data_IF_201492187383
#
_entry.id   IF_201492187383
#
_cell.length_a   1.000
_cell.length_b   1.000
_cell.length_c   1.000
_cell.angle_alpha   90.00
_cell.angle_beta   90.00
_cell.angle_gamma   90.00
#
_symmetry.space_group_name_H-M   'P 1'
#
loop_
_entity.id
_entity.type
_entity.pdbx_description
1 polymer ?
#
# COMPACT_ATOMS: atom_id res chain seq x y z
N UNK A 1 -16.16 8.38 -8.23
CA UNK A 1 -14.56 7.16 -7.82
C UNK A 1 -13.55 7.98 -8.21
N UNK A 2 -13.11 7.62 -7.29
CA UNK A 2 -11.35 8.40 -7.34
C UNK A 2 -10.83 7.69 -8.68
N UNK A 3 -10.54 8.43 -9.92
CA UNK A 3 -10.09 8.33 -10.96
C UNK A 3 -8.67 7.84 -10.63
N UNK A 4 -7.61 8.72 -10.32
CA UNK A 4 -6.22 8.15 -9.67
C UNK A 4 -5.80 7.46 -9.51
N UNK A 5 -6.93 6.58 -7.94
CA UNK A 5 -6.50 5.55 -7.31
C UNK A 5 -7.30 4.16 -8.30
N UNK A 6 -8.55 4.44 -8.87
CA UNK A 6 -8.41 3.29 -9.92
C UNK A 6 -7.45 2.71 -11.09
N UNK A 7 -6.96 3.89 -11.80
CA UNK A 7 -5.96 3.80 -12.48
C UNK A 7 -4.63 3.36 -12.13
N UNK A 8 -4.16 4.17 -10.84
CA UNK A 8 -2.90 3.33 -10.32
C UNK A 8 -3.13 1.95 -9.61
N UNK A 9 -4.37 1.43 -8.93
CA UNK A 9 -4.33 0.33 -8.93
C UNK A 9 -4.32 -0.30 -10.21
N UNK A 10 -4.96 -0.62 -11.23
CA UNK A 10 -4.87 -0.78 -12.53
C UNK A 10 -3.13 -0.89 -13.13
N UNK A 11 -2.84 0.18 -13.05
CA UNK A 11 -0.98 0.11 -13.62
C UNK A 11 -0.18 -0.43 -12.15
N UNK A 12 -0.62 -1.10 -10.97
CA UNK A 12 -0.07 -2.03 -10.12
C UNK A 12 -0.19 -3.51 -10.76
N UNK A 13 -1.70 -3.26 -10.76
CA UNK A 13 -2.15 -4.55 -11.96
C UNK A 13 -1.58 -4.81 -12.97
N UNK A 14 -1.28 -4.26 -13.80
CA UNK A 14 -0.51 -4.84 -14.97
C UNK A 14 1.07 -4.33 -15.03
N UNK A 15 1.45 -4.49 -13.57
CA UNK A 15 2.83 -4.89 -13.45
C UNK A 15 3.79 -3.73 -13.48
N UNK A 16 3.07 -2.54 -13.66
CA UNK A 16 3.37 -0.94 -13.36
C UNK A 16 3.79 -0.47 -12.25
N UNK A 17 4.33 -0.43 -10.99
CA UNK A 17 4.47 0.18 -9.95
C UNK A 17 4.75 1.87 -10.41
N UNK A 18 5.80 1.92 -11.28
CA UNK A 18 6.62 3.82 -11.28
C UNK A 18 5.48 4.09 -11.95
N UNK A 19 4.55 4.03 -12.95
CA UNK A 19 2.91 4.50 -13.54
C UNK A 19 2.04 4.51 -12.38
N UNK A 20 1.97 3.54 -11.43
CA UNK A 20 1.17 3.79 -10.18
C UNK A 20 1.92 5.14 -9.07
N UNK A 21 2.83 4.89 -9.19
CA UNK A 21 3.47 6.13 -8.08
C UNK A 21 3.26 7.62 -8.87
N UNK A 22 3.66 7.49 -9.74
CA UNK A 22 2.96 9.18 -10.56
C UNK A 22 1.49 9.52 -10.58
N UNK A 23 0.66 8.71 -10.51
CA UNK A 23 -0.61 8.70 -10.22
C UNK A 23 -1.15 9.37 -8.46
N UNK A 24 0.10 8.83 -7.41
CA UNK A 24 -0.83 8.61 -5.88
C UNK A 24 0.43 9.44 -5.04
N UNK A 25 1.85 9.67 -6.15
CA UNK A 25 3.29 10.26 -5.06
C UNK A 25 2.74 11.60 -4.26
N UNK A 26 1.87 12.34 -4.83
CA UNK A 26 1.35 13.78 -3.72
C UNK A 26 0.47 13.29 -2.87
N UNK A 27 -0.05 12.51 -2.65
CA UNK A 27 -1.30 11.95 -1.90
C UNK A 27 -1.29 11.03 -0.71
N UNK A 28 -1.85 11.44 0.75
CA UNK A 28 -1.83 10.81 1.67
C UNK A 28 -3.19 10.05 1.94
N UNK A 29 -4.11 10.26 1.84
CA UNK A 29 -5.06 9.77 1.78
C UNK A 29 -4.70 7.57 1.79
N UNK A 30 -5.98 7.21 2.64
CA UNK A 30 -5.33 6.06 2.78
C UNK A 30 -5.65 5.30 1.95
N UNK A 31 -5.95 5.03 0.99
CA UNK A 31 -5.94 4.17 -0.59
C UNK A 31 -4.37 4.95 -1.34
N UNK A 32 -4.63 5.89 -1.32
CA UNK A 32 -2.81 6.88 -1.90
C UNK A 32 -1.66 5.72 -1.15
N UNK A 33 -1.64 5.95 0.09
CA UNK A 33 -0.61 5.53 1.08
C UNK A 33 -0.59 3.69 0.80
N UNK A 34 -1.73 3.27 0.70
CA UNK A 34 -1.54 1.74 0.56
C UNK A 34 -1.72 1.36 -0.61
N UNK A 35 -1.52 1.83 -2.20
CA UNK A 35 -1.21 1.75 -3.41
C UNK A 35 0.13 2.36 -3.63
N UNK A 36 0.88 3.07 -2.62
CA UNK A 36 2.75 3.68 -2.59
C UNK A 36 3.28 2.63 -1.44
N UNK A 37 2.39 1.92 -0.95
CA UNK A 37 2.88 0.92 -0.45
C UNK A 37 3.31 -0.53 -1.39
N UNK A 38 2.88 -1.10 -1.67
CA UNK A 38 2.21 -2.11 -2.67
C UNK A 38 3.08 -1.74 -3.58
N UNK A 39 3.45 -0.34 -4.13
CA UNK A 39 4.53 -0.28 -5.50
C UNK A 39 5.71 -0.37 -5.37
N UNK A 40 6.17 0.14 -4.01
CA UNK A 40 7.33 0.53 -3.23
C UNK A 40 7.53 -1.21 -3.11
N UNK A 41 6.83 -2.17 -2.16
CA UNK A 41 7.39 -3.74 -1.95
C UNK A 41 7.82 -4.08 -3.73
N UNK A 42 7.06 -4.15 -4.69
CA UNK A 42 7.23 -4.44 -5.52
C UNK A 42 8.92 -4.00 -6.12
N UNK A 43 9.22 -2.98 -5.65
CA UNK A 43 10.42 -2.24 -6.05
C UNK A 43 11.60 -2.61 -5.12
N UNK A 44 11.14 -3.54 -3.89
CA UNK A 44 12.31 -4.09 -3.12
C UNK A 44 12.18 -2.70 -2.22
N UNK A 45 11.96 -1.81 -1.69
CA UNK A 45 12.37 -0.75 -1.09
C UNK A 45 10.98 -1.50 0.28
N UNK A 46 11.45 -2.81 1.13
CA UNK A 46 10.36 -3.35 2.00
C UNK A 46 10.01 -2.08 2.88
N UNK A 47 10.71 -1.66 4.00
CA UNK A 47 10.98 -1.00 5.04
C UNK A 47 9.97 0.35 4.55
N UNK A 48 10.30 1.25 4.01
CA UNK A 48 9.36 2.10 3.30
C UNK A 48 7.95 1.45 2.72
N UNK A 49 7.91 0.53 2.13
CA UNK A 49 6.64 -0.24 1.89
C UNK A 49 5.61 -0.48 3.12
N UNK A 50 6.23 -1.20 4.53
CA UNK A 50 5.86 -1.91 5.68
C UNK A 50 5.80 -0.15 6.58
N UNK A 51 5.76 0.32 6.85
CA UNK A 51 5.75 2.24 6.84
C UNK A 51 4.13 2.64 6.40
N UNK A 52 4.54 3.02 4.94
CA UNK A 52 3.40 3.33 4.17
C UNK A 52 1.92 2.11 4.49
N UNK A 53 2.13 1.13 4.58
CA UNK A 53 1.02 0.22 4.61
C UNK A 53 0.40 0.31 5.96
N UNK A 54 1.57 0.70 7.04
CA UNK A 54 0.72 0.70 8.44
C UNK A 54 0.16 1.92 8.75
N UNK A 55 0.45 3.03 8.04
CA UNK A 55 -0.01 4.44 7.95
C UNK A 55 -1.52 4.68 7.09
N UNK A 56 -1.58 3.68 6.46
CA UNK A 56 -2.84 3.61 5.21
C UNK A 56 -3.77 3.02 6.15
N UNK A 57 -3.61 1.72 6.73
CA UNK A 57 -4.45 0.70 7.93
C UNK A 57 -4.99 1.67 9.08
N UNK A 58 -4.48 2.75 9.56
CA UNK A 58 -4.30 3.28 10.73
C UNK A 58 -5.61 4.48 9.90
N UNK A 59 -5.21 5.04 8.82
CA UNK A 59 -5.87 6.08 7.83
C UNK A 59 -7.39 6.03 7.49
N UNK A 60 -7.56 4.47 7.11
CA UNK A 60 -8.82 4.01 6.56
C UNK A 60 -9.71 3.88 8.19
N UNK A 61 -11.70 4.47 7.97
CA UNK A 61 -12.05 4.80 9.00
C UNK A 61 -12.66 3.43 9.06
N UNK A 62 -13.42 3.73 10.18
CA UNK A 62 -14.33 1.89 10.87
C UNK A 62 -15.15 1.49 9.90
N UNK A 63 -15.85 2.39 8.94
CA UNK A 63 -16.86 1.77 7.96
C UNK A 63 -15.64 1.18 6.68
N UNK A 64 -14.24 1.24 6.95
CA UNK A 64 -13.85 0.91 5.26
C UNK A 64 -12.70 -0.75 6.28
N UNK A 65 -13.49 -1.01 7.17
CA UNK A 65 -12.54 -2.58 7.58
C UNK A 65 -11.81 -3.15 6.66
N UNK A 66 -12.62 -3.79 5.72
CA UNK A 66 -11.96 -4.72 4.87
C UNK A 66 -10.87 -3.94 3.66
N UNK A 67 -10.66 -2.85 3.72
CA UNK A 67 -9.50 -2.00 3.15
C UNK A 67 -8.72 -2.00 3.97
N UNK A 68 -8.95 -1.54 5.26
CA UNK A 68 -8.51 -1.47 6.70
C UNK A 68 -6.71 -3.14 6.91
N UNK A 69 -7.76 -3.89 6.64
CA UNK A 69 -7.59 -5.53 6.97
C UNK A 69 -6.51 -6.06 5.68
N UNK A 70 -6.73 -5.43 4.55
CA UNK A 70 -6.30 -6.13 3.32
C UNK A 70 -4.28 -5.11 3.59
N UNK A 71 -4.35 -4.17 4.05
CA UNK A 71 -3.35 -3.01 4.75
C UNK A 71 -2.54 -4.17 5.80
N UNK A 72 -2.85 -4.39 6.81
CA UNK A 72 -2.83 -4.81 7.35
C UNK A 72 -2.14 -6.46 6.67
N UNK A 73 -2.71 -7.17 5.94
CA UNK A 73 -1.97 -8.72 5.32
C UNK A 73 -1.29 -8.56 4.62
N UNK A 74 -1.37 -7.60 3.68
CA UNK A 74 -0.06 -7.00 2.71
C UNK A 74 1.51 -6.66 3.80
N UNK A 75 1.17 -5.68 4.67
CA UNK A 75 2.29 -5.51 6.07
C UNK A 75 2.84 -6.97 6.31
N UNK A 76 1.71 -7.79 6.90
CA UNK A 76 2.09 -8.89 7.48
C UNK A 76 3.01 -9.87 6.35
N UNK A 77 2.94 -10.03 5.04
CA UNK A 77 3.29 -10.55 3.92
C UNK A 77 4.79 -10.04 3.97
N UNK A 78 5.09 -8.42 3.91
CA UNK A 78 6.69 -8.12 4.07
C UNK A 78 7.03 -8.58 5.43
N UNK A 79 6.46 -8.87 6.09
CA UNK A 79 6.95 -8.97 7.35
C UNK A 79 7.57 -10.29 7.25
N UNK A 80 7.06 -11.32 6.74
CA UNK A 80 7.13 -12.62 6.22
C UNK A 80 8.42 -12.98 5.57
N UNK A 81 8.21 -11.84 4.26
CA UNK A 81 9.46 -11.54 3.34
C UNK A 81 10.58 -11.35 3.89
N UNK A 82 10.54 -10.60 4.97
CA UNK A 82 11.74 -9.93 5.26
C UNK A 82 12.20 -10.55 6.86
N UNK A 83 11.66 -11.38 6.27
CA UNK A 83 12.13 -12.61 8.34
C UNK A 83 11.96 -11.59 9.64
N UNK A 84 10.82 -10.75 9.39
CA UNK A 84 11.06 -9.09 10.79
C UNK A 84 9.23 -9.76 11.43
N UNK A 85 9.37 -10.63 12.06
CA UNK A 85 8.08 -10.94 12.27
C UNK A 85 8.17 -10.35 14.37
N UNK A 86 8.79 -9.51 14.30
CA UNK A 86 8.87 -9.10 15.80
C UNK A 86 7.49 -7.76 16.19
N UNK A 87 6.81 -8.08 15.56
CA UNK A 87 5.85 -7.12 15.33
C UNK A 87 4.34 -7.91 15.91
N UNK A 88 3.58 -7.27 16.41
CA UNK A 88 2.50 -6.32 16.26
C UNK A 88 2.61 -4.96 16.05
#
# INVERSE_FOLDING_TARGET
>A
MDSLITSAAQALAAGDPLGALNRVALRDDAPALALRGIAMARLGDLARAKTLLRSAARAFGPKEAVARARCVVAEAEIALVSRDLNFP
#
